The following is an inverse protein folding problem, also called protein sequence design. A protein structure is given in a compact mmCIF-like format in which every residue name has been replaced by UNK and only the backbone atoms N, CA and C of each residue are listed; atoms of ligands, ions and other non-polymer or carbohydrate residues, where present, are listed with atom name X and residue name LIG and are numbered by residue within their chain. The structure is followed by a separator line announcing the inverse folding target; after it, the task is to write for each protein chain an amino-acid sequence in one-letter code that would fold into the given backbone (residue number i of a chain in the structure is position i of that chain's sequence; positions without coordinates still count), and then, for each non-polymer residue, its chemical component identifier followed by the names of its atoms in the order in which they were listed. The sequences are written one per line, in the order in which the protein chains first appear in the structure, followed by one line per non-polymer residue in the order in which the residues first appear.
data_IF_277854536138
#
_entry.id   IF_277854536138
#
_cell.length_a   1.000
_cell.length_b   1.000
_cell.length_c   1.000
_cell.angle_alpha   90.00
_cell.angle_beta   90.00
_cell.angle_gamma   90.00
#
_symmetry.space_group_name_H-M   'P 1'
#
loop_
_entity.id
_entity.type
_entity.pdbx_description
1 polymer ?
#
# COMPACT_ATOMS: atom_id res chain seq x y z
N UNK A 1 29.84 -4.89 11.04
CA UNK A 1 29.76 -4.91 9.88
C UNK A 1 28.12 -6.10 9.62
N UNK A 2 27.95 -5.55 7.88
CA UNK A 2 26.81 -6.14 7.96
C UNK A 2 27.25 -7.01 6.24
N UNK A 3 26.45 -8.01 6.56
CA UNK A 3 27.07 -8.96 5.53
C UNK A 3 26.14 -9.82 4.62
N UNK A 4 26.06 -8.40 3.54
CA UNK A 4 24.91 -8.39 2.26
C UNK A 4 25.04 -9.97 1.55
N UNK A 5 26.10 -10.53 1.64
CA UNK A 5 26.41 -11.62 0.11
C UNK A 5 25.88 -13.08 1.34
N UNK A 6 26.08 -12.78 2.71
CA UNK A 6 25.35 -14.12 3.83
C UNK A 6 23.72 -14.10 3.75
N UNK A 7 23.51 -12.56 4.10
CA UNK A 7 21.83 -12.39 3.70
C UNK A 7 21.58 -12.80 2.94
N UNK A 8 21.91 -12.64 1.39
CA UNK A 8 21.20 -12.49 0.42
C UNK A 8 21.30 -14.20 -0.01
N UNK A 9 22.18 -15.13 0.69
CA UNK A 9 21.92 -16.46 0.41
C UNK A 9 21.27 -17.36 1.39
N UNK A 10 21.27 -16.20 2.57
CA UNK A 10 20.14 -16.66 3.55
C UNK A 10 18.69 -16.68 2.91
N UNK A 11 18.13 -16.04 2.55
CA UNK A 11 17.06 -14.96 1.82
C UNK A 11 16.74 -16.20 0.75
N UNK A 12 17.38 -16.68 -0.06
CA UNK A 12 17.25 -17.13 -1.29
C UNK A 12 17.07 -18.81 -0.89
N UNK A 13 17.87 -19.30 0.58
CA UNK A 13 17.47 -20.47 0.81
C UNK A 13 15.99 -20.75 1.82
N UNK A 14 15.55 -19.82 1.56
CA UNK A 14 14.04 -19.11 2.16
C UNK A 14 13.22 -19.04 1.20
N UNK A 15 13.03 -19.14 -0.30
CA UNK A 15 12.62 -18.40 -1.03
C UNK A 15 11.71 -17.09 -0.89
N UNK A 16 12.96 -16.10 -0.44
CA UNK A 16 12.58 -15.13 -0.58
C UNK A 16 13.62 -13.85 -0.71
N UNK A 17 13.59 -12.82 -0.92
CA UNK A 17 14.83 -12.22 -2.25
C UNK A 17 14.45 -10.54 -1.04
N UNK A 18 15.76 -10.16 -1.03
CA UNK A 18 16.67 -8.99 0.00
C UNK A 18 15.40 -7.75 -1.17
N UNK A 19 14.62 -6.53 -0.67
CA UNK A 19 14.91 -5.55 -1.43
C UNK A 19 15.74 -4.63 -1.19
N UNK A 20 16.41 -4.09 -1.86
CA UNK A 20 17.63 -2.92 -1.87
C UNK A 20 17.01 -1.79 -1.57
N UNK A 21 17.91 -0.86 -0.84
CA UNK A 21 17.71 0.63 -0.59
C UNK A 21 18.47 1.71 -0.83
N UNK A 22 18.25 2.31 -1.89
CA UNK A 22 19.40 3.05 -2.28
C UNK A 22 18.68 4.99 -1.85
N UNK A 23 19.12 5.10 -0.64
CA UNK A 23 18.77 7.05 -0.32
C UNK A 23 19.95 7.64 -0.66
N UNK A 24 19.55 8.72 -1.36
CA UNK A 24 20.11 9.55 -2.01
C UNK A 24 20.82 10.86 -1.15
N UNK A 25 19.90 11.03 -0.26
CA UNK A 25 19.80 12.32 1.02
C UNK A 25 20.01 13.80 -0.31
N UNK A 26 19.29 13.29 -1.27
CA UNK A 26 18.90 14.47 -2.34
C UNK A 26 20.34 14.48 -3.28
N UNK A 27 21.40 13.88 -3.31
CA UNK A 27 22.75 14.19 -4.03
C UNK A 27 22.79 13.08 -5.13
N UNK A 28 21.75 13.38 -6.23
CA UNK A 28 21.77 12.67 -7.22
C UNK A 28 23.04 12.67 -8.30
N UNK A 29 23.66 13.74 -8.42
CA UNK A 29 25.16 13.40 -8.85
C UNK A 29 26.27 12.67 -8.39
N UNK A 30 25.71 12.31 -7.21
CA UNK A 30 26.77 11.29 -6.13
C UNK A 30 26.32 9.63 -6.24
N UNK A 31 24.58 9.73 -6.42
CA UNK A 31 23.78 8.57 -6.56
C UNK A 31 24.30 8.25 -8.38
N UNK A 32 24.32 8.81 -9.35
CA UNK A 32 24.58 8.74 -11.10
C UNK A 32 25.86 8.43 -10.88
N UNK A 33 26.58 8.80 -10.50
CA UNK A 33 28.36 8.40 -10.94
C UNK A 33 28.26 7.04 -10.09
N UNK A 34 27.59 6.30 -9.23
CA UNK A 34 27.43 4.77 -8.73
C UNK A 34 26.82 4.00 -9.17
N UNK A 35 25.41 4.26 -9.68
CA UNK A 35 23.86 3.35 -10.77
C UNK A 35 24.45 2.60 -10.81
N UNK A 36 25.49 2.30 -11.89
CA UNK A 36 25.29 0.97 -12.87
C UNK A 36 25.80 0.18 -12.13
N UNK A 37 26.87 0.55 -11.23
CA UNK A 37 28.36 -0.29 -10.02
C UNK A 37 26.88 -0.93 -9.11
N UNK A 38 25.88 -0.10 -8.89
CA UNK A 38 24.59 -0.29 -7.49
C UNK A 38 24.34 -1.51 -8.28
N UNK A 39 23.69 -1.28 -9.16
CA UNK A 39 22.41 -2.34 -10.12
C UNK A 39 23.29 -3.54 -10.58
N UNK A 40 24.47 -3.64 -10.65
CA UNK A 40 25.15 -4.64 -10.58
C UNK A 40 25.24 -5.45 -9.91
N UNK A 41 25.57 -4.88 -8.45
CA UNK A 41 25.69 -5.66 -7.25
C UNK A 41 24.64 -6.15 -6.91
N UNK A 42 23.37 -5.31 -6.98
CA UNK A 42 22.11 -5.78 -6.68
C UNK A 42 21.96 -7.15 -7.39
N UNK A 43 22.14 -7.15 -9.33
CA UNK A 43 22.07 -8.35 -9.73
C UNK A 43 22.97 -9.77 -9.35
N UNK A 44 24.00 -9.38 -9.11
CA UNK A 44 25.08 -9.92 -8.62
C UNK A 44 24.62 -10.76 -7.29
N UNK A 45 24.12 -10.27 -6.24
CA UNK A 45 23.38 -11.00 -5.10
C UNK A 45 22.36 -11.17 -4.88
N UNK A 46 21.33 -11.84 -6.31
CA UNK A 46 19.87 -12.07 -6.98
C UNK A 46 18.76 -10.81 -6.27
N UNK A 47 19.60 -9.61 -6.08
CA UNK A 47 18.08 -8.52 -5.43
C UNK A 47 17.58 -7.86 -6.72
N UNK A 48 16.16 -7.92 -6.74
CA UNK A 48 15.04 -7.70 -8.18
C UNK A 48 14.66 -6.42 -7.89
N UNK A 49 15.00 -5.90 -6.56
CA UNK A 49 14.20 -4.64 -6.10
C UNK A 49 14.92 -3.78 -5.85
N UNK A 50 14.59 -2.80 -5.70
CA UNK A 50 15.08 -1.29 -5.13
C UNK A 50 14.21 -0.07 -4.63
N UNK A 51 14.09 0.08 -3.42
CA UNK A 51 13.32 1.27 -2.97
C UNK A 51 14.55 2.56 -3.03
N UNK A 52 14.30 3.57 -3.84
CA UNK A 52 15.06 4.65 -3.88
C UNK A 52 14.32 5.50 -3.10
N UNK A 53 15.09 6.91 -2.41
CA UNK A 53 14.73 7.86 -1.73
C UNK A 53 15.75 9.35 -2.07
N UNK A 54 14.66 10.62 -2.46
CA UNK A 54 15.73 11.71 -2.37
C UNK A 54 15.25 12.75 -1.21
N UNK A 55 15.39 12.49 -0.24
CA UNK A 55 15.30 13.26 0.95
C UNK A 55 16.23 14.39 1.40
N UNK A 56 15.44 15.56 1.06
CA UNK A 56 16.08 17.01 0.91
C UNK A 56 14.96 18.27 0.06
N UNK A 57 15.45 19.42 0.35
CA UNK A 57 14.92 19.96 0.10
C UNK A 57 15.11 20.82 -1.69
N UNK A 58 16.51 20.05 -1.91
CA UNK A 58 16.70 20.49 -3.34
C UNK A 58 17.82 19.39 -3.78
N UNK A 59 17.60 19.00 -4.86
CA UNK A 59 18.90 18.35 -5.64
C UNK A 59 20.24 18.77 -5.86
N UNK A 60 21.10 17.84 -5.20
CA UNK A 60 22.13 18.37 -5.64
C UNK A 60 22.25 20.28 -4.66
N UNK A 61 21.54 20.21 -3.94
CA UNK A 61 21.49 21.77 -3.42
C UNK A 61 20.71 22.71 -4.12
N UNK A 62 20.81 22.30 -5.85
CA UNK A 62 20.79 23.33 -6.75
C UNK A 62 18.88 23.34 -7.17
N UNK A 63 18.55 22.45 -7.71
CA UNK A 63 17.38 22.49 -8.34
C UNK A 63 16.38 21.81 -7.25
N UNK A 64 15.27 22.00 -7.91
CA UNK A 64 13.80 21.81 -7.25
C UNK A 64 13.33 20.06 -8.02
N UNK A 65 12.82 19.16 -7.01
CA UNK A 65 12.53 17.72 -7.24
C UNK A 65 11.55 17.98 -8.76
N UNK A 66 10.78 18.81 -9.04
CA UNK A 66 10.23 18.62 -9.82
C UNK A 66 10.22 19.65 -10.99
N UNK A 67 11.32 19.86 -11.26
CA UNK A 67 12.33 20.69 -12.23
C UNK A 67 12.26 20.09 -13.43
N UNK A 68 12.67 20.27 -14.34
CA UNK A 68 13.46 19.79 -15.68
C UNK A 68 14.62 18.51 -15.29
N UNK A 69 15.96 19.08 -14.28
CA UNK A 69 16.48 18.52 -13.87
C UNK A 69 16.23 17.57 -13.07
N UNK A 70 15.16 17.19 -12.61
CA UNK A 70 14.67 16.20 -11.23
C UNK A 70 14.00 15.39 -12.55
N UNK A 71 13.31 15.79 -13.00
CA UNK A 71 12.75 14.82 -14.56
C UNK A 71 13.39 13.96 -15.35
N UNK A 72 14.55 14.56 -15.38
CA UNK A 72 15.96 14.05 -16.54
C UNK A 72 16.30 12.76 -15.53
N UNK A 73 16.93 13.30 -14.27
CA UNK A 73 17.55 12.53 -13.12
C UNK A 73 16.79 10.84 -13.04
N UNK A 74 15.23 11.24 -12.37
CA UNK A 74 14.67 10.04 -12.26
C UNK A 74 14.15 9.10 -13.29
N UNK A 75 14.04 9.76 -14.85
CA UNK A 75 13.90 9.15 -16.23
C UNK A 75 15.06 8.16 -16.55
N UNK A 76 16.52 9.09 -16.12
CA UNK A 76 17.82 8.11 -16.08
C UNK A 76 17.69 6.83 -15.36
N UNK A 77 17.34 7.11 -14.15
CA UNK A 77 17.82 6.38 -13.03
C UNK A 77 16.23 5.15 -13.16
N UNK A 78 15.49 5.45 -13.77
CA UNK A 78 14.49 4.59 -13.85
C UNK A 78 14.59 3.76 -15.18
N UNK A 79 14.99 4.47 -16.75
CA UNK A 79 15.63 3.71 -17.63
C UNK A 79 16.46 2.57 -17.44
N UNK A 80 17.58 3.34 -16.27
CA UNK A 80 19.18 2.12 -16.03
C UNK A 80 18.42 0.84 -15.09
N UNK A 81 17.30 1.33 -13.98
CA UNK A 81 17.14 -0.05 -13.31
C UNK A 81 15.94 -1.26 -14.56
N UNK A 82 15.42 -0.39 -15.26
CA UNK A 82 14.88 -1.36 -16.47
C UNK A 82 15.78 -2.14 -17.49
N UNK A 83 16.99 -1.19 -17.77
CA UNK A 83 17.65 -2.24 -18.50
C UNK A 83 18.48 -3.09 -17.79
N UNK A 84 18.94 -3.45 -16.80
CA UNK A 84 18.98 -3.77 -15.61
C UNK A 84 18.55 -4.83 -14.61
N UNK A 85 17.05 -4.89 -15.41
CA UNK A 85 15.64 -5.31 -14.76
C UNK A 85 15.81 -5.99 -13.04
N UNK A 86 15.83 -4.26 -13.15
CA UNK A 86 15.88 -4.43 -11.41
C UNK A 86 14.74 -2.92 -11.01
N UNK A 87 13.70 -3.82 -10.58
CA UNK A 87 12.26 -3.04 -10.24
C UNK A 87 12.64 -1.98 -9.18
N UNK A 88 11.87 -0.88 -9.43
CA UNK A 88 11.88 0.15 -8.35
C UNK A 88 10.95 0.48 -7.92
N UNK A 89 10.68 1.21 -6.70
CA UNK A 89 10.14 2.18 -5.47
C UNK A 89 10.47 2.87 -5.37
N UNK A 90 9.80 4.09 -5.75
CA UNK A 90 10.52 5.60 -5.61
C UNK A 90 9.71 6.82 -4.60
N UNK A 91 10.88 7.01 -3.77
CA UNK A 91 10.14 8.00 -2.52
C UNK A 91 10.49 8.88 -3.12
N UNK A 92 10.48 10.32 -2.50
CA UNK A 92 10.54 11.86 -3.26
C UNK A 92 10.13 12.38 -4.40
N UNK A 93 9.61 11.50 -5.46
CA UNK A 93 9.56 11.30 -6.68
C UNK A 93 9.13 12.51 -7.31
N UNK A 94 9.27 12.47 -8.77
CA UNK A 94 8.62 13.55 -9.62
C UNK A 94 7.21 12.73 -9.86
N UNK A 95 5.89 13.17 -9.67
CA UNK A 95 5.10 12.89 -9.45
C UNK A 95 4.52 11.93 -10.87
N UNK A 96 3.53 10.94 -10.65
CA UNK A 96 3.92 9.86 -11.69
C UNK A 96 3.11 10.44 -13.18
N UNK A 97 3.03 10.05 -14.34
CA UNK A 97 2.63 10.86 -15.28
C UNK A 97 2.21 8.90 -16.77
N UNK A 98 2.43 8.15 -15.94
CA UNK A 98 1.99 6.76 -16.44
C UNK A 98 3.30 5.66 -17.42
N UNK A 99 4.58 6.41 -16.53
CA UNK A 99 5.84 6.03 -17.17
C UNK A 99 6.03 4.33 -17.41
N UNK A 100 5.34 3.90 -16.46
CA UNK A 100 5.48 2.77 -15.92
C UNK A 100 4.72 1.62 -17.31
N UNK A 101 4.08 2.22 -17.83
CA UNK A 101 3.35 1.91 -19.32
C UNK A 101 4.63 1.43 -20.23
N UNK A 102 6.23 2.21 -20.13
CA UNK A 102 6.66 2.24 -20.87
C UNK A 102 7.95 1.37 -20.12
N UNK A 103 7.89 1.62 -19.29
CA UNK A 103 9.10 0.78 -18.31
C UNK A 103 8.17 0.36 -16.92
N UNK A 104 7.92 -1.05 -17.09
CA UNK A 104 7.15 -1.32 -16.42
C UNK A 104 8.38 -2.14 -15.27
N UNK A 105 9.06 -2.36 -15.00
CA UNK A 105 10.05 -1.93 -13.58
C UNK A 105 9.96 -0.87 -12.69
N UNK A 106 9.52 -0.01 -13.27
CA UNK A 106 8.60 1.12 -12.22
C UNK A 106 7.54 0.34 -11.64
N UNK A 107 7.46 0.24 -10.35
CA UNK A 107 6.72 -0.58 -9.73
C UNK A 107 5.38 0.25 -8.54
N UNK A 108 6.09 1.32 -8.15
CA UNK A 108 5.13 1.96 -7.48
C UNK A 108 6.32 3.43 -7.10
N UNK A 109 5.72 4.25 -6.69
CA UNK A 109 5.81 4.96 -5.83
C UNK A 109 5.30 6.39 -4.97
N UNK A 110 6.12 6.98 -3.69
CA UNK A 110 5.56 7.36 -2.31
C UNK A 110 4.60 8.47 -3.09
N UNK A 111 5.22 9.53 -2.99
CA UNK A 111 5.02 11.32 -3.48
C UNK A 111 3.58 11.74 -3.26
N UNK A 112 3.06 11.34 -1.65
CA UNK A 112 2.15 11.52 -0.80
C UNK A 112 2.63 11.24 0.90
N UNK A 113 1.78 12.16 1.44
CA UNK A 113 2.35 11.91 2.71
C UNK A 113 1.88 10.00 3.02
N UNK A 114 2.49 9.23 3.18
CA UNK A 114 2.51 7.54 3.37
C UNK A 114 2.47 7.40 5.19
N UNK A 115 2.48 6.09 5.69
CA UNK A 115 2.72 6.24 7.42
C UNK A 115 3.50 6.47 7.56
N UNK A 116 4.67 6.68 7.16
CA UNK A 116 5.82 7.17 8.06
C UNK A 116 5.30 8.70 8.49
N UNK A 117 4.80 9.45 8.20
CA UNK A 117 4.22 10.99 8.73
C UNK A 117 3.25 10.22 10.12
N UNK A 118 2.51 9.29 10.08
CA UNK A 118 1.97 8.72 11.53
C UNK A 118 2.88 8.57 12.36
N UNK A 119 4.32 8.06 12.39
CA UNK A 119 5.26 7.76 13.89
C UNK A 119 5.93 9.32 13.75
N UNK A 120 6.27 10.25 13.06
CA UNK A 120 6.95 11.36 13.04
C UNK A 120 6.55 12.74 12.85
N UNK A 121 5.20 12.81 12.05
CA UNK A 121 4.70 14.07 11.49
C UNK A 121 3.72 14.59 12.79
N UNK A 122 4.06 15.84 12.77
CA UNK A 122 3.63 16.56 13.86
C UNK A 122 2.71 17.99 12.83
N UNK A 123 1.42 18.15 13.03
CA UNK A 123 0.35 16.37 13.19
C UNK A 123 0.37 15.41 11.97
N UNK A 124 0.79 14.25 12.75
CA UNK A 124 0.52 13.18 11.29
C UNK A 124 -0.53 13.20 10.18
N UNK A 125 -0.98 12.14 9.60
CA UNK A 125 -1.96 12.27 8.67
C UNK A 125 -3.23 12.33 9.33
N UNK A 126 -4.82 12.85 9.09
CA UNK A 126 -5.96 12.40 9.63
C UNK A 126 -6.87 10.97 9.09
N UNK A 127 -7.79 11.08 9.97
CA UNK A 127 -8.66 9.60 9.29
C UNK A 127 -9.26 9.92 7.76
N UNK A 128 -9.56 11.51 7.56
CA UNK A 128 -9.75 11.47 6.30
C UNK A 128 -8.85 11.45 4.81
N UNK A 129 -7.53 11.47 5.55
CA UNK A 129 -6.62 11.40 4.69
C UNK A 129 -6.53 10.34 3.39
N UNK A 130 -6.46 9.53 3.85
CA UNK A 130 -6.57 8.02 2.97
C UNK A 130 -8.48 7.74 2.08
N UNK A 131 -9.35 8.63 2.31
CA UNK A 131 -10.43 8.52 1.52
C UNK A 131 -10.11 9.57 0.32
N UNK A 132 -8.84 10.83 0.64
CA UNK A 132 -8.45 11.80 -0.82
C UNK A 132 -7.67 10.93 -1.65
N UNK A 133 -6.70 10.44 -1.34
CA UNK A 133 -5.59 9.33 -1.67
C UNK A 133 -6.26 8.58 -3.21
N UNK A 134 -6.94 8.31 -3.03
CA UNK A 134 -7.66 7.46 -3.84
C UNK A 134 -7.78 7.97 -5.52
N UNK A 135 -8.58 9.57 -5.06
CA UNK A 135 -9.15 10.11 -5.92
C UNK A 135 -8.50 11.43 -6.28
N UNK A 136 -7.04 11.76 -5.89
CA UNK A 136 -6.01 12.72 -6.06
C UNK A 136 -4.81 11.94 -6.75
N UNK A 137 -3.87 11.65 -5.36
CA UNK A 137 -2.24 10.85 -5.80
C UNK A 137 -2.61 9.71 -6.37
N UNK A 138 -3.58 8.86 -6.19
CA UNK A 138 -3.80 7.55 -6.89
C UNK A 138 -4.05 7.85 -8.82
N UNK A 139 -4.73 8.72 -9.11
CA UNK A 139 -5.00 9.05 -10.35
C UNK A 139 -3.47 9.09 -11.61
N UNK A 140 -2.25 9.49 -10.56
CA UNK A 140 -1.25 9.34 -11.08
C UNK A 140 -0.83 7.86 -11.64
N UNK A 141 -1.11 7.21 -10.51
CA UNK A 141 -0.13 5.47 -10.85
C UNK A 141 -0.37 5.24 -9.25
N UNK A 142 0.14 4.05 -9.07
CA UNK A 142 0.37 3.08 -7.54
C UNK A 142 1.25 3.73 -6.52
N UNK A 143 0.61 3.77 -5.96
CA UNK A 143 1.10 4.43 -3.96
C UNK A 143 1.71 3.22 -3.18
N UNK A 144 3.00 3.22 -2.79
CA UNK A 144 3.52 2.80 -1.86
C UNK A 144 3.26 3.10 -0.74
N UNK A 145 1.78 3.09 -0.10
CA UNK A 145 1.37 4.21 1.10
C UNK A 145 1.92 3.18 2.54
N UNK A 146 2.95 1.83 2.20
CA UNK A 146 2.92 0.97 3.74
C UNK A 146 1.68 0.78 4.63
N UNK A 147 0.68 0.33 3.84
CA UNK A 147 -0.58 -0.23 4.93
C UNK A 147 -0.17 -1.48 5.60
N UNK A 148 -1.20 -2.08 6.67
CA UNK A 148 -1.15 -3.22 7.51
C UNK A 148 -0.71 -3.12 9.03
N UNK A 149 -0.38 -1.59 9.52
CA UNK A 149 -0.55 -1.38 10.61
C UNK A 149 -1.15 -2.38 11.60
N UNK A 150 -0.75 -3.30 12.40
CA UNK A 150 -1.58 -4.16 13.24
C UNK A 150 -1.69 -3.20 14.94
N UNK A 151 -0.71 -3.23 15.55
CA UNK A 151 -0.11 -1.82 16.06
C UNK A 151 -0.45 -0.35 16.04
N UNK A 152 -1.35 -0.04 15.93
CA UNK A 152 -1.59 1.43 15.23
C UNK A 152 -1.54 2.77 16.52
N UNK A 153 -1.23 1.79 17.94
CA UNK A 153 -0.70 3.07 19.09
C UNK A 153 0.41 2.99 19.02
N UNK A 154 1.30 2.05 18.95
CA UNK A 154 2.80 1.95 19.09
C UNK A 154 3.46 2.64 20.05
N UNK A 155 3.13 3.06 21.12
CA UNK A 155 3.04 3.39 22.70
C UNK A 155 4.56 3.54 23.10
N UNK A 156 4.33 2.26 23.11
CA UNK A 156 6.07 1.85 23.31
C UNK A 156 7.14 2.37 22.59
N UNK A 157 6.97 3.20 21.52
CA UNK A 157 8.19 4.16 20.62
C UNK A 157 7.84 5.67 20.23
N UNK A 158 7.01 5.43 20.15
CA UNK A 158 5.78 7.34 19.88
C UNK A 158 5.11 7.45 20.86
N UNK A 159 4.98 7.72 21.53
CA UNK A 159 4.01 7.65 22.39
C UNK A 159 2.63 8.76 22.09
N UNK A 160 3.25 10.26 21.34
CA UNK A 160 2.90 11.10 21.44
C UNK A 160 2.05 11.27 19.66
N UNK A 161 2.48 10.04 19.27
CA UNK A 161 2.19 9.57 17.68
C UNK A 161 1.26 8.54 17.53
N UNK A 162 0.29 8.21 16.48
CA UNK A 162 -0.39 6.93 16.22
C UNK A 162 -0.66 6.57 14.86
N UNK A 163 -1.11 5.67 14.16
CA UNK A 163 -1.88 5.51 13.13
C UNK A 163 -3.18 5.86 13.25
N UNK A 164 -3.75 7.08 12.58
CA UNK A 164 -5.27 7.72 12.96
C UNK A 164 -6.52 6.68 12.13
N UNK A 165 -6.84 5.64 12.53
CA UNK A 165 -7.53 4.77 11.91
C UNK A 165 -8.05 3.45 13.03
N UNK A 166 -9.11 2.57 12.33
CA UNK A 166 -8.85 1.24 13.33
C UNK A 166 -7.95 -0.11 12.10
N UNK A 167 -7.96 -1.18 12.50
CA UNK A 167 -7.29 -2.20 11.54
C UNK A 167 -7.83 -2.48 11.18
N UNK A 168 -9.36 -2.60 10.89
CA UNK A 168 -9.66 -3.32 9.69
C UNK A 168 -9.91 -1.89 8.55
N UNK A 169 -9.81 -1.05 8.46
CA UNK A 169 -9.56 0.02 8.03
C UNK A 169 -7.79 -0.46 7.33
N UNK A 170 -6.71 -0.71 8.03
CA UNK A 170 -5.21 -1.14 7.71
C UNK A 170 -5.45 -1.86 6.71
N UNK A 171 -6.44 -3.12 6.88
CA UNK A 171 -6.74 -4.44 5.94
C UNK A 171 -7.28 -4.07 4.94
N UNK A 172 -8.73 -3.08 4.17
CA UNK A 172 -9.08 -2.15 3.79
C UNK A 172 -8.05 -1.74 2.70
N UNK A 173 -7.17 -1.11 3.38
CA UNK A 173 -6.17 0.41 2.63
C UNK A 173 -5.28 -0.79 1.45
N UNK A 174 -5.47 -2.51 1.12
CA UNK A 174 -4.70 -3.07 0.44
C UNK A 174 -5.84 -3.46 -0.38
N UNK A 175 -6.79 -3.20 -0.88
CA UNK A 175 -7.81 -2.91 -2.47
C UNK A 175 -7.96 -1.79 -1.93
N UNK A 176 -7.78 -0.34 -1.51
CA UNK A 176 -8.35 1.18 -2.00
C UNK A 176 -7.18 1.46 -2.25
N UNK A 177 -5.99 1.68 -2.14
CA UNK A 177 -5.16 2.14 -2.11
C UNK A 177 -4.44 1.35 -3.27
N UNK A 178 -3.97 1.10 -4.59
CA UNK A 178 -3.70 0.62 -5.30
C UNK A 178 -1.90 0.32 -5.44
N UNK A 179 -1.40 -0.59 -5.35
CA UNK A 179 0.16 -0.69 -5.78
C UNK A 179 0.39 -2.40 -5.85
N UNK A 180 0.94 -2.77 -7.22
CA UNK A 180 1.40 -3.88 -7.31
C UNK A 180 2.41 -4.42 -6.39
N UNK A 181 3.34 -3.39 -5.52
CA UNK A 181 4.09 -3.50 -4.60
C UNK A 181 2.98 -3.38 -2.83
N UNK A 182 2.71 -4.26 -2.19
CA UNK A 182 2.42 -4.02 -1.37
C UNK A 182 3.33 -4.16 0.29
N UNK A 183 3.90 -3.21 0.96
CA UNK A 183 4.27 -3.92 2.84
C UNK A 183 3.59 -4.10 3.36
N UNK A 184 3.98 -5.17 3.94
CA UNK A 184 2.93 -5.19 5.36
C UNK A 184 4.04 -4.88 6.44
N UNK A 185 3.80 -3.29 7.04
CA UNK A 185 4.94 -2.43 7.34
C UNK A 185 5.19 -2.63 9.21
N UNK A 186 4.58 -3.40 9.39
CA UNK A 186 4.43 -3.50 11.12
C UNK A 186 5.52 -4.48 11.30
N UNK A 187 5.64 -4.92 12.87
CA UNK A 187 6.63 -5.36 13.32
C UNK A 187 6.06 -6.93 13.20
N UNK A 188 6.48 -8.05 12.95
CA UNK A 188 6.24 -9.22 12.47
C UNK A 188 5.47 -9.99 13.65
N UNK A 189 6.28 -9.31 14.95
CA UNK A 189 5.73 -9.91 16.47
C UNK A 189 3.55 -9.44 16.71
N UNK A 190 3.88 -8.19 15.79
CA UNK A 190 2.41 -7.16 15.86
C UNK A 190 1.39 -8.00 15.17
N UNK A 191 2.05 -9.23 13.46
CA UNK A 191 1.12 -9.72 13.16
C UNK A 191 1.06 -11.06 13.61
N UNK A 192 1.90 -11.66 14.28
CA UNK A 192 1.54 -13.09 15.20
C UNK A 192 1.04 -12.67 16.12
N UNK A 193 0.62 -11.64 17.05
CA UNK A 193 -0.46 -11.23 17.96
C UNK A 193 -1.83 -11.42 17.54
N UNK A 194 -2.25 -11.42 15.73
CA UNK A 194 -3.40 -11.09 15.29
C UNK A 194 -3.14 -11.79 14.05
N UNK A 195 -3.51 -13.41 14.14
CA UNK A 195 -3.77 -14.23 13.54
C UNK A 195 -5.10 -14.23 12.31
N UNK A 196 -5.91 -13.13 13.44
CA UNK A 196 -7.31 -13.01 12.52
C UNK A 196 -6.99 -12.27 11.41
N UNK A 197 -6.30 -10.87 11.54
CA UNK A 197 -5.95 -10.16 10.49
C UNK A 197 -5.09 -10.23 9.50
N UNK A 198 -4.45 -11.59 10.13
CA UNK A 198 -3.03 -12.34 8.91
C UNK A 198 -4.02 -13.12 8.11
N UNK A 199 -4.94 -13.59 7.97
CA UNK A 199 -5.67 -14.58 6.86
C UNK A 199 -6.04 -13.75 5.59
N UNK A 200 -6.41 -12.10 6.33
CA UNK A 200 -6.62 -11.74 5.11
C UNK A 200 -5.55 -10.96 4.05
N UNK A 201 -4.39 -10.43 4.99
CA UNK A 201 -3.21 -10.35 4.59
C UNK A 201 -2.67 -11.35 3.46
N UNK A 202 -2.70 -13.03 3.91
CA UNK A 202 -2.15 -13.59 3.16
C UNK A 202 -3.15 -13.90 1.73
N UNK A 203 -4.60 -13.65 1.96
CA UNK A 203 -5.37 -14.00 0.75
C UNK A 203 -5.24 -12.95 -0.39
N UNK A 204 -5.23 -11.59 0.13
CA UNK A 204 -5.33 -10.18 -0.58
C UNK A 204 -4.42 -9.85 -1.74
N UNK A 205 -4.53 -10.28 -3.13
CA UNK A 205 -3.68 -10.39 -4.38
C UNK A 205 -2.92 -8.90 -4.05
N UNK A 206 -2.13 -8.33 -5.25
CA UNK A 206 -1.40 -7.08 -5.73
C UNK A 206 -1.49 -6.78 -6.49
N UNK A 207 -2.16 -7.77 -7.96
CA UNK A 207 -2.35 -7.84 -9.26
C UNK A 207 -3.72 -7.93 -9.79
N UNK A 208 -4.65 -6.83 -9.98
CA UNK A 208 -5.49 -7.56 -10.54
C UNK A 208 -6.17 -7.35 -12.02
N UNK A 209 -7.53 -7.72 -12.21
CA UNK A 209 -7.75 -7.89 -13.87
C UNK A 209 -8.85 -7.08 -14.10
N UNK A 210 -9.55 -6.81 -12.96
CA UNK A 210 -10.92 -5.68 -12.60
C UNK A 210 -10.59 -4.62 -11.76
N UNK A 211 -11.16 -3.77 -12.07
CA UNK A 211 -11.17 -2.74 -10.81
C UNK A 211 -12.44 -2.23 -10.99
N UNK A 212 -13.63 -1.91 -9.86
CA UNK A 212 -14.58 -0.71 -10.03
C UNK A 212 -15.04 -0.16 -8.65
N UNK A 213 -14.93 0.97 -8.94
CA UNK A 213 -15.58 2.07 -7.72
C UNK A 213 -16.70 1.88 -7.28
N UNK A 214 -17.44 1.49 -6.31
CA UNK A 214 -18.77 1.16 -6.17
C UNK A 214 -19.10 2.41 -5.99
N UNK A 215 -18.90 3.02 -4.29
CA UNK A 215 -19.04 4.46 -3.67
C UNK A 215 -18.42 5.22 -3.36
N UNK A 216 -18.48 6.22 -3.58
CA UNK A 216 -18.03 7.24 -2.84
C UNK A 216 -18.38 9.02 -2.53
N UNK A 217 -17.33 9.79 -1.43
CA UNK A 217 -17.45 11.05 -1.11
C UNK A 217 -16.03 11.33 -1.00
N UNK A 218 -15.33 12.55 -1.90
CA UNK A 218 -13.88 12.53 -1.33
C UNK A 218 -13.85 13.17 -0.53
N UNK A 219 -12.80 12.79 0.49
CA UNK A 219 -12.58 13.25 1.87
C UNK A 219 -13.53 12.60 2.89
N UNK A 220 -14.82 11.91 2.31
CA UNK A 220 -16.19 11.47 3.64
C UNK A 220 -15.32 9.52 3.39
N UNK A 221 -15.77 8.90 2.29
CA UNK A 221 -15.18 7.52 2.32
C UNK A 221 -15.13 7.03 0.92
N UNK A 222 -14.88 5.93 0.63
CA UNK A 222 -14.37 4.85 -0.60
C UNK A 222 -14.75 3.59 -0.35
N UNK A 223 -15.07 2.91 -1.58
CA UNK A 223 -15.26 1.80 -1.66
C UNK A 223 -15.19 1.13 -3.11
N UNK A 224 -14.00 0.14 -2.78
CA UNK A 224 -13.55 -0.24 -4.11
C UNK A 224 -13.90 -1.77 -4.33
N UNK A 225 -14.12 -2.20 -5.63
CA UNK A 225 -14.11 -3.84 -5.55
C UNK A 225 -12.77 -4.23 -6.52
N UNK A 226 -12.47 -5.42 -6.83
CA UNK A 226 -11.36 -5.69 -7.79
C UNK A 226 -11.26 -7.33 -7.52
N UNK A 227 -11.21 -7.47 -8.95
CA UNK A 227 -11.03 -9.02 -9.26
C UNK A 227 -9.52 -9.46 -9.29
N UNK A 228 -9.39 -10.26 -8.23
CA UNK A 228 -7.87 -11.35 -8.93
C UNK A 228 -7.88 -11.39 -10.55
N UNK A 229 -6.02 -11.27 -10.83
CA UNK A 229 -5.83 -11.69 -11.84
C UNK A 229 -5.92 -13.33 -12.49
N UNK A 230 -5.54 -13.79 -11.20
CA UNK A 230 -5.32 -15.16 -11.12
C UNK A 230 -6.49 -16.13 -10.64
N UNK A 231 -7.17 -15.92 -10.40
CA UNK A 231 -8.55 -16.26 -9.67
C UNK A 231 -9.78 -15.64 -10.19
N UNK A 232 -10.98 -16.36 -9.64
CA UNK A 232 -12.72 -15.80 -9.89
C UNK A 232 -12.93 -15.60 -8.38
N UNK A 233 -12.32 -14.87 -7.61
CA UNK A 233 -12.24 -14.15 -6.51
C UNK A 233 -12.28 -12.80 -6.26
N UNK A 234 -12.98 -12.21 -5.81
CA UNK A 234 -13.11 -10.68 -5.68
C UNK A 234 -12.75 -10.36 -4.52
N UNK A 235 -12.75 -8.84 -4.34
CA UNK A 235 -11.90 -8.36 -3.13
C UNK A 235 -12.51 -7.12 -2.41
N UNK A 236 -13.28 -6.80 -1.91
CA UNK A 236 -13.71 -5.52 -1.41
C UNK A 236 -13.04 -4.82 -0.42
N UNK A 237 -12.78 -3.48 -0.85
CA UNK A 237 -12.08 -2.58 0.29
C UNK A 237 -12.93 -1.49 0.76
N UNK A 238 -13.55 -1.03 1.63
CA UNK A 238 -14.43 0.16 1.91
C UNK A 238 -13.69 0.83 3.35
N UNK A 239 -13.18 2.21 2.91
CA UNK A 239 -12.90 3.60 4.45
C UNK A 239 -13.41 4.35 4.74
N UNK A 240 -13.53 4.75 5.56
CA UNK A 240 -14.39 5.63 6.08
C UNK A 240 -13.50 7.16 6.93
N UNK A 241 -13.57 8.50 6.90
CA UNK A 241 -13.27 8.99 7.71
C UNK A 241 -13.34 9.53 9.16
N UNK A 242 -13.18 10.47 10.10
CA UNK A 242 -13.48 10.20 11.43
C UNK A 242 -14.98 10.23 11.81
N UNK A 243 -16.06 10.33 10.92
CA UNK A 243 -17.24 9.58 10.62
C UNK A 243 -17.87 8.50 10.54
N UNK A 244 -18.25 7.56 11.59
CA UNK A 244 -18.76 6.43 11.24
C UNK A 244 -19.86 6.53 9.98
N UNK A 245 -19.61 5.39 8.98
CA UNK A 245 -20.64 4.80 8.42
C UNK A 245 -21.18 3.55 7.96
N UNK A 246 -22.69 3.39 7.49
CA UNK A 246 -23.41 1.96 6.50
C UNK A 246 -23.38 2.59 5.33
N UNK A 247 -22.30 1.92 4.53
CA UNK A 247 -22.55 2.45 3.16
C UNK A 247 -23.67 1.15 2.31
N UNK A 248 -24.84 0.82 1.80
CA UNK A 248 -24.95 -0.16 0.45
C UNK A 248 -23.94 -0.13 -0.76
N UNK A 249 -24.14 -1.44 -0.77
CA UNK A 249 -23.21 -1.41 -2.52
C UNK A 249 -23.94 -2.27 -2.93
N UNK A 250 -24.08 -2.06 -4.10
CA UNK A 250 -24.07 -3.51 -5.32
C UNK A 250 -23.78 -4.25 -5.51
N UNK A 251 -24.01 -5.71 -5.71
CA UNK A 251 -23.17 -6.66 -5.80
C UNK A 251 -22.81 -6.85 -7.49
N UNK A 252 -23.40 -6.35 -8.38
CA UNK A 252 -23.16 -6.70 -9.99
C UNK A 252 -22.01 -7.01 -10.57
N UNK A 253 -20.98 -6.49 -9.79
CA UNK A 253 -19.06 -6.59 -10.14
C UNK A 253 -19.24 -8.15 -10.23
N UNK A 254 -20.33 -8.91 -9.62
CA UNK A 254 -20.13 -10.39 -9.07
C UNK A 254 -20.81 -11.07 -10.43
N UNK A 255 -20.28 -12.14 -10.82
CA UNK A 255 -21.36 -12.93 -11.96
C UNK A 255 -22.99 -12.81 -11.22
N UNK A 256 -24.32 -12.58 -12.49
CA UNK A 256 -25.29 -12.61 -11.86
C UNK A 256 -25.87 -13.98 -11.72
N UNK A 257 -26.56 -13.78 -9.96
CA UNK A 257 -27.07 -15.30 -9.82
C UNK A 257 -26.08 -16.17 -9.41
N UNK A 258 -24.93 -15.66 -9.21
CA UNK A 258 -23.86 -16.83 -9.13
C UNK A 258 -23.85 -16.63 -7.64
N UNK A 259 -23.44 -17.95 -6.63
CA UNK A 259 -23.27 -17.71 -5.65
C UNK A 259 -21.65 -17.79 -5.33
N UNK A 260 -21.65 -16.73 -3.63
CA UNK A 260 -19.91 -16.23 -3.07
C UNK A 260 -20.11 -17.03 -1.98
N UNK A 261 -19.25 -16.88 -1.57
CA UNK A 261 -18.86 -17.21 -0.31
C UNK A 261 -18.15 -16.08 0.42
N UNK A 262 -18.68 -15.23 1.19
CA UNK A 262 -17.78 -13.93 1.68
C UNK A 262 -16.99 -13.70 3.02
N UNK A 263 -15.99 -13.66 3.23
CA UNK A 263 -15.01 -13.58 4.38
C UNK A 263 -14.66 -12.19 4.31
N UNK A 264 -15.79 -12.16 6.08
CA UNK A 264 -15.51 -10.01 5.80
C UNK A 264 -14.84 -10.44 7.47
N UNK A 265 -13.96 -9.00 7.06
CA UNK A 265 -12.74 -8.40 8.52
C UNK A 265 -13.29 -6.91 8.48
N UNK A 266 -13.93 -7.02 9.50
CA UNK A 266 -14.64 -5.36 9.38
C UNK A 266 -14.43 -4.82 10.97
N UNK A 267 -14.59 -3.33 10.79
CA UNK A 267 -14.91 -2.95 12.49
C UNK A 267 -16.01 -3.65 13.35
N UNK A 268 -15.18 -3.97 14.49
CA UNK A 268 -16.60 -4.75 15.66
C UNK A 268 -17.38 -3.41 15.89
N UNK A 269 -18.35 -4.20 16.89
CA UNK A 269 -19.11 -3.17 17.66
C UNK A 269 -18.59 -2.22 18.73
N UNK A 270 -18.33 -0.89 18.39
CA UNK A 270 -17.87 -0.09 19.31
C UNK A 270 -16.49 0.23 18.66
N UNK A 271 -15.99 -0.54 17.77
CA UNK A 271 -14.30 0.33 17.21
C UNK A 271 -14.57 1.06 17.00
N UNK A 272 -13.28 2.11 17.30
CA UNK A 272 -13.32 3.52 16.72
C UNK A 272 -11.82 4.13 17.44
N UNK A 273 -11.23 4.69 15.98
CA UNK A 273 -10.15 4.60 15.92
C UNK A 273 -9.14 5.64 17.14
N UNK A 274 -9.70 6.38 17.86
CA UNK A 274 -9.31 7.00 19.26
C UNK A 274 -9.16 6.19 19.90
N UNK A 275 -10.11 5.21 20.46
CA UNK A 275 -10.68 5.03 21.80
C UNK A 275 -10.30 3.04 21.58
N UNK A 276 -10.78 2.59 20.84
CA UNK A 276 -11.04 1.19 20.36
C UNK A 276 -10.44 0.31 19.61
N UNK A 277 -9.34 0.68 18.62
CA UNK A 277 -8.90 0.66 17.42
C UNK A 277 -8.65 -0.65 16.78
N UNK A 278 -8.26 -1.46 17.82
CA UNK A 278 -7.57 -2.97 17.35
C UNK A 278 -9.19 -3.68 17.48
N UNK A 279 -10.60 -3.26 17.49
CA UNK A 279 -11.23 -4.15 18.05
C UNK A 279 -12.07 -4.54 16.27
N UNK A 280 -11.78 -5.71 15.90
CA UNK A 280 -12.23 -6.42 14.58
C UNK A 280 -13.01 -7.77 14.61
N UNK A 281 -13.82 -7.76 13.81
CA UNK A 281 -15.28 -8.72 13.99
C UNK A 281 -14.84 -9.39 12.55
N UNK A 282 -14.71 -10.80 12.41
CA UNK A 282 -14.24 -12.02 11.18
C UNK A 282 -15.59 -12.65 11.11
N UNK A 283 -16.14 -12.68 9.92
CA UNK A 283 -17.46 -13.17 9.41
C UNK A 283 -17.24 -13.92 8.37
N UNK A 284 -18.36 -14.91 8.38
CA UNK A 284 -18.77 -15.55 7.14
C UNK A 284 -20.46 -15.32 6.62
N UNK A 285 -20.47 -15.21 5.73
CA UNK A 285 -21.73 -15.00 4.90
C UNK A 285 -21.42 -15.57 3.58
N UNK A 286 -22.95 -15.60 3.15
CA UNK A 286 -23.59 -16.02 1.47
C UNK A 286 -23.74 -15.32 0.79
N UNK A 287 -23.13 -14.72 -0.41
CA UNK A 287 -24.51 -13.44 -1.29
C UNK A 287 -24.31 -14.14 -2.59
N UNK A 288 -25.67 -13.66 -3.58
CA UNK A 288 -25.40 -14.10 -5.01
C UNK A 288 -25.03 -12.38 -5.42
N UNK A 289 -24.58 -13.13 -7.02
CA UNK A 289 -24.34 -11.61 -7.81
C UNK A 289 -25.45 -11.08 -7.94
N UNK A 290 -25.49 -9.79 -8.10
CA UNK A 290 -26.67 -9.18 -7.74
C UNK A 290 -27.61 -8.17 -6.72
N UNK A 291 -27.24 -8.96 -5.53
CA UNK A 291 -27.84 -8.86 -4.28
C UNK A 291 -26.70 -7.27 -4.08
N UNK A 292 -27.92 -6.57 -2.72
CA UNK A 292 -27.65 -5.42 -2.34
C UNK A 292 -26.34 -6.25 -0.85
N UNK A 293 -25.54 -5.16 -0.47
CA UNK A 293 -24.43 -5.52 0.92
C UNK A 293 -24.62 -4.14 1.33
N UNK A 294 -25.16 -4.51 2.60
CA UNK A 294 -24.31 -3.09 3.73
C UNK A 294 -22.94 -3.38 4.26
N UNK A 295 -22.04 -2.57 4.00
CA UNK A 295 -20.47 -2.16 4.17
C UNK A 295 -21.02 -1.11 5.83
N UNK A 296 -20.44 -2.04 6.86
CA UNK A 296 -20.17 -1.40 8.26
C UNK A 296 -18.82 -0.57 8.27
N UNK A 297 -18.30 0.45 8.87
CA UNK A 297 -17.31 1.32 9.11
C UNK A 297 -17.40 2.16 10.04
N UNK A 298 -16.89 1.55 11.45
CA UNK A 298 -16.69 3.24 12.75
C UNK A 298 -15.47 3.99 12.24
N UNK A 299 -16.02 4.94 12.98
CA UNK A 299 -15.04 6.34 13.06
C UNK A 299 -13.77 5.87 12.36
N UNK A 300 -13.27 6.49 11.83
CA UNK A 300 -11.88 6.34 11.42
C UNK A 300 -11.36 4.38 10.87
N UNK A 301 -12.54 4.37 10.59
CA UNK A 301 -12.34 2.93 10.25
C UNK A 301 -12.54 2.32 8.84
N UNK A 302 -13.07 1.14 8.59
CA UNK A 302 -12.95 0.55 7.35
C UNK A 302 -13.73 -1.12 7.34
N UNK A 303 -13.87 -1.94 6.33
CA UNK A 303 -13.92 -3.43 5.70
C UNK A 303 -13.32 -3.73 5.06
N UNK A 304 -12.71 -4.83 5.13
CA UNK A 304 -12.27 -6.33 4.05
C UNK A 304 -12.63 -6.91 4.28
N UNK A 305 -13.49 -7.27 2.44
CA UNK A 305 -13.63 -8.31 2.35
C UNK A 305 -13.46 -8.99 0.90
N UNK A 306 -13.56 -10.28 0.91
CA UNK A 306 -13.02 -11.38 0.31
C UNK A 306 -14.01 -12.13 -0.40
N UNK A 307 -14.37 -12.21 -1.70
CA UNK A 307 -15.94 -13.23 -2.18
C UNK A 307 -15.25 -14.20 -3.29
N UNK A 308 -15.51 -15.39 -2.64
CA UNK A 308 -14.77 -16.77 -3.39
C UNK A 308 -16.47 -17.28 -4.04
N UNK A 309 -15.95 -17.49 -4.91
CA UNK A 309 -17.00 -17.39 -6.29
C UNK A 309 -16.69 -19.65 -5.72
N UNK A 310 -18.33 -20.18 -5.32
CA UNK A 310 -18.25 -21.42 -5.33
C UNK A 310 -18.80 -22.20 -6.49
#
# INVERSE_FOLDING_TARGET
HYDFAGLSKYAQDRNVTLIGHHETSASITNYENQLDRAYAYLNKHNVKAVKTGYVGTRLDKKEWHHGQYGVNHYTKAMKKGHDSKVMMVVHEPIKQTGLRRTYPTLVSAEGVRGQEYNAWGMPGNTPAHTTIVPFTRSLAGPVDFTAGAMDVLFDEWQPDSRVPTTIAKQLALYVVIYSPWQMLMDLPENYEARPDAMEFLKAVPTNWSKTVGLNSKIGEFATIARKDRNSENWYVGGITNENGRIVNIDLDFLEEGAWYTVKGYQDARGAHWVWNPHALEVYETRVQGGDDFDLYMAPGGGVALEFIKE
#
